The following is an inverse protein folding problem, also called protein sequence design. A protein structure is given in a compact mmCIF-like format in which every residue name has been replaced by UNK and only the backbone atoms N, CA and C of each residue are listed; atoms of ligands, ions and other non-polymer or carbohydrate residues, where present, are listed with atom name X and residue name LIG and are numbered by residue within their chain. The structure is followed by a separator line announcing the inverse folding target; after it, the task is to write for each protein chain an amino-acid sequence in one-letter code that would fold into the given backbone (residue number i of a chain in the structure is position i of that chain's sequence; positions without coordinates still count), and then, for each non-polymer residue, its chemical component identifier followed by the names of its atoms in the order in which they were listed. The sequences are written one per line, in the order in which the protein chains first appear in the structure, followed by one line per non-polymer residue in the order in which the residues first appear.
data_IF_699527939743
#
_entry.id   IF_699527939743
#
_cell.length_a   1.000
_cell.length_b   1.000
_cell.length_c   1.000
_cell.angle_alpha   90.00
_cell.angle_beta   90.00
_cell.angle_gamma   90.00
#
_symmetry.space_group_name_H-M   'P 1'
#
loop_
_entity.id
_entity.type
_entity.pdbx_description
1 polymer ?
#
# COMPACT_ATOMS: atom_id res chain seq x y z
N UNK A 1 7.26 43.16 -20.84
CA UNK A 1 7.78 40.85 -21.37
C UNK A 1 8.38 41.59 -19.85
N UNK A 2 7.53 40.36 -18.65
CA UNK A 2 8.12 39.94 -17.45
C UNK A 2 9.54 39.22 -17.57
N UNK A 3 10.77 39.94 -17.18
CA UNK A 3 11.75 38.87 -16.90
C UNK A 3 11.35 38.15 -15.71
N UNK A 4 10.67 36.62 -16.24
CA UNK A 4 10.95 35.55 -15.57
C UNK A 4 12.53 35.75 -14.35
N UNK A 5 11.75 36.14 -13.23
CA UNK A 5 12.81 35.68 -12.45
C UNK A 5 13.61 34.72 -12.26
N UNK A 6 14.87 34.84 -13.14
CA UNK A 6 15.64 33.55 -12.42
C UNK A 6 15.97 32.52 -11.31
N UNK A 7 15.61 31.63 -11.29
CA UNK A 7 15.47 30.42 -9.83
C UNK A 7 16.99 30.51 -9.02
N UNK A 8 16.74 31.83 -7.63
CA UNK A 8 18.05 31.57 -7.18
C UNK A 8 19.20 30.58 -7.37
N UNK A 9 18.41 29.37 -7.27
CA UNK A 9 19.52 28.04 -7.40
C UNK A 9 20.32 27.58 -8.63
N UNK A 10 19.64 28.55 -9.61
CA UNK A 10 20.23 28.13 -11.31
C UNK A 10 21.31 28.99 -11.25
N UNK A 11 22.24 29.81 -10.56
CA UNK A 11 23.10 29.97 -10.42
C UNK A 11 24.06 29.08 -10.30
N UNK A 12 23.91 28.38 -9.03
CA UNK A 12 24.53 27.66 -8.21
C UNK A 12 24.28 25.95 -9.26
N UNK A 13 23.98 25.97 -10.18
CA UNK A 13 23.18 24.51 -11.25
C UNK A 13 24.74 24.52 -11.96
N UNK A 14 25.44 23.69 -12.14
CA UNK A 14 26.78 23.13 -12.59
C UNK A 14 26.40 22.97 -14.44
N UNK A 15 26.76 24.02 -15.22
CA UNK A 15 26.23 23.45 -17.05
C UNK A 15 26.54 22.30 -17.24
N UNK A 16 27.74 21.80 -17.21
CA UNK A 16 28.54 20.78 -17.40
C UNK A 16 28.18 19.47 -17.21
N UNK A 17 27.56 19.06 -16.01
CA UNK A 17 27.41 17.91 -15.47
C UNK A 17 26.68 17.22 -16.36
N UNK A 18 27.31 16.00 -17.29
CA UNK A 18 26.55 14.76 -18.02
C UNK A 18 26.18 13.69 -17.24
N UNK A 19 27.41 13.26 -16.73
CA UNK A 19 26.84 12.19 -16.10
C UNK A 19 26.29 11.81 -14.32
N UNK A 20 26.12 11.00 -13.83
CA UNK A 20 25.81 10.71 -12.42
C UNK A 20 26.95 10.75 -11.69
N UNK A 21 27.89 10.09 -12.30
CA UNK A 21 29.45 9.62 -11.38
C UNK A 21 29.80 11.36 -11.00
N UNK A 22 30.32 12.48 -12.32
CA UNK A 22 30.51 13.30 -12.01
C UNK A 22 29.41 14.37 -10.95
N UNK A 23 28.46 14.23 -11.23
CA UNK A 23 27.54 14.43 -10.21
C UNK A 23 27.71 14.42 -8.42
N UNK A 24 27.98 13.05 -8.45
CA UNK A 24 28.27 11.96 -7.13
C UNK A 24 30.04 12.65 -6.64
N UNK A 25 30.89 12.59 -7.42
CA UNK A 25 31.80 13.39 -7.55
C UNK A 25 32.05 14.86 -6.76
N UNK A 26 31.02 15.93 -7.23
CA UNK A 26 31.31 16.91 -7.11
C UNK A 26 30.38 17.15 -5.62
N UNK A 27 29.24 15.84 -5.46
CA UNK A 27 28.43 16.76 -4.04
C UNK A 27 29.55 15.88 -3.04
N UNK A 28 30.20 15.03 -3.33
CA UNK A 28 31.16 14.44 -2.19
C UNK A 28 32.34 15.52 -1.56
N UNK A 29 33.13 16.10 -2.75
CA UNK A 29 34.08 16.96 -2.96
C UNK A 29 33.92 18.72 -2.36
N UNK A 30 32.58 18.79 -2.35
CA UNK A 30 31.61 19.94 -1.89
C UNK A 30 31.49 19.98 -0.58
N UNK A 31 32.12 20.97 0.43
CA UNK A 31 31.77 21.15 2.45
C UNK A 31 30.40 22.27 1.90
N UNK A 32 30.12 22.48 0.87
CA UNK A 32 29.02 24.21 1.19
C UNK A 32 27.93 23.28 0.74
N UNK A 33 27.15 23.60 1.63
CA UNK A 33 25.22 23.55 1.60
C UNK A 33 24.73 24.01 0.88
N UNK A 34 25.14 25.34 0.12
CA UNK A 34 23.96 25.80 -0.69
C UNK A 34 24.82 25.43 -2.27
N UNK A 35 26.06 25.04 -2.36
CA UNK A 35 26.47 23.91 -3.90
C UNK A 35 25.94 23.17 -3.53
N UNK A 36 25.59 21.89 -2.64
CA UNK A 36 24.67 20.83 -2.39
C UNK A 36 23.32 20.91 -2.71
N UNK A 37 22.66 22.40 -2.46
CA UNK A 37 21.30 22.66 -2.72
C UNK A 37 21.31 23.16 -4.55
N UNK A 38 22.14 23.66 -4.91
CA UNK A 38 22.21 23.66 -6.32
C UNK A 38 22.24 22.40 -6.98
N UNK A 39 23.20 21.21 -6.96
CA UNK A 39 23.29 20.22 -7.26
C UNK A 39 22.21 19.65 -7.11
N UNK A 40 21.60 19.33 -6.21
CA UNK A 40 20.26 18.77 -5.65
C UNK A 40 19.24 19.20 -7.35
N UNK A 41 18.95 21.15 -7.18
CA UNK A 41 18.15 21.50 -8.21
C UNK A 41 18.42 21.24 -10.05
N UNK A 42 20.13 20.87 -10.16
CA UNK A 42 20.29 20.46 -11.28
C UNK A 42 19.70 19.08 -11.82
N UNK A 43 19.28 17.59 -10.18
CA UNK A 43 18.79 16.80 -10.95
C UNK A 43 17.17 16.55 -10.92
N UNK A 44 16.81 17.69 -10.53
CA UNK A 44 15.00 18.54 -10.60
C UNK A 44 14.81 18.63 -12.33
N UNK A 45 15.99 19.40 -12.55
CA UNK A 45 15.54 20.40 -14.07
C UNK A 45 16.05 19.50 -15.13
N UNK A 46 17.01 18.27 -15.06
CA UNK A 46 17.76 17.86 -15.98
C UNK A 46 16.68 17.15 -16.70
N UNK A 47 16.95 17.02 -17.86
CA UNK A 47 15.54 16.27 -18.94
C UNK A 47 15.53 14.96 -18.62
N UNK A 48 16.54 14.05 -18.56
CA UNK A 48 16.64 12.78 -18.34
C UNK A 48 17.58 12.49 -17.08
N UNK A 49 17.23 11.77 -16.65
CA UNK A 49 17.96 10.82 -15.28
C UNK A 49 19.50 10.31 -16.07
N UNK A 50 20.44 10.44 -15.37
CA UNK A 50 21.66 9.62 -15.87
C UNK A 50 21.57 7.87 -15.72
N UNK A 51 22.15 7.62 -16.95
CA UNK A 51 21.84 5.62 -16.62
C UNK A 51 21.84 5.12 -15.35
N UNK A 52 22.79 5.48 -14.29
CA UNK A 52 22.49 5.26 -13.31
C UNK A 52 21.14 5.59 -12.26
N UNK A 53 19.97 5.52 -12.94
CA UNK A 53 18.59 5.72 -12.26
C UNK A 53 18.51 5.05 -10.89
N UNK A 54 19.03 3.88 -10.81
CA UNK A 54 18.87 3.26 -9.13
C UNK A 54 19.66 4.16 -8.80
N UNK A 55 21.10 4.18 -8.41
CA UNK A 55 21.64 4.77 -8.38
C UNK A 55 21.29 6.20 -7.22
N UNK A 56 21.09 7.32 -8.46
CA UNK A 56 20.64 8.41 -8.06
C UNK A 56 19.13 8.00 -7.52
N UNK A 57 18.34 7.25 -7.47
CA UNK A 57 17.38 7.19 -6.38
C UNK A 57 17.15 6.89 -5.16
N UNK A 58 18.66 6.14 -5.39
CA UNK A 58 18.99 5.48 -3.66
C UNK A 58 19.68 6.37 -2.92
N UNK A 59 20.34 7.33 -3.74
CA UNK A 59 20.96 8.49 -2.83
C UNK A 59 20.40 9.34 -2.86
N UNK A 60 19.12 9.88 -3.29
CA UNK A 60 17.94 10.66 -2.85
C UNK A 60 17.19 9.96 -2.02
N UNK A 61 17.01 8.91 -2.21
CA UNK A 61 15.69 8.31 -1.24
C UNK A 61 16.61 8.73 0.56
N UNK A 62 18.11 8.26 0.47
CA UNK A 62 18.97 8.63 1.57
C UNK A 62 19.44 9.45 2.04
N UNK A 63 19.55 11.36 1.73
CA UNK A 63 19.13 12.24 1.86
C UNK A 63 17.47 12.65 2.29
N UNK A 64 16.76 12.15 1.68
CA UNK A 64 15.55 12.42 2.18
C UNK A 64 14.90 12.18 3.71
N UNK A 65 15.19 10.93 3.60
CA UNK A 65 15.02 10.08 4.99
C UNK A 65 15.22 11.64 6.10
N UNK A 66 16.46 12.22 5.66
CA UNK A 66 16.82 13.31 7.06
C UNK A 66 15.79 14.48 6.90
N UNK A 67 14.51 14.20 6.12
CA UNK A 67 14.01 15.46 6.13
C UNK A 67 12.77 15.42 6.65
N UNK A 68 12.49 14.82 7.67
CA UNK A 68 11.53 13.62 8.49
C UNK A 68 11.68 13.40 10.16
N UNK A 69 13.49 12.95 9.85
CA UNK A 69 13.49 12.27 11.21
C UNK A 69 14.08 12.95 12.68
N UNK A 70 13.62 13.92 12.16
CA UNK A 70 14.94 15.41 12.96
C UNK A 70 16.03 14.89 13.28
N UNK A 71 16.70 13.85 12.74
CA UNK A 71 18.08 13.99 12.64
C UNK A 71 19.17 14.33 11.41
N UNK A 72 19.71 15.34 11.84
CA UNK A 72 21.03 15.53 10.56
C UNK A 72 20.69 14.30 10.06
N UNK A 73 21.47 14.29 8.36
CA UNK A 73 22.13 14.02 7.34
C UNK A 73 23.05 13.09 8.35
N UNK A 74 23.35 11.76 8.29
CA UNK A 74 25.05 11.11 9.17
C UNK A 74 26.86 12.02 8.82
N UNK A 75 26.90 12.21 9.96
CA UNK A 75 28.79 12.11 9.86
C UNK A 75 29.17 13.75 9.29
N UNK A 76 28.27 14.91 9.71
CA UNK A 76 28.92 16.59 10.52
C UNK A 76 28.81 16.58 11.47
N UNK A 77 30.60 16.34 12.21
CA UNK A 77 30.97 16.78 13.22
C UNK A 77 32.16 18.00 12.95
N UNK A 78 31.24 18.99 13.36
CA UNK A 78 32.47 20.29 13.20
C UNK A 78 32.08 21.96 13.50
N UNK A 79 30.30 22.18 13.12
CA UNK A 79 30.16 23.54 13.41
C UNK A 79 29.25 23.80 14.57
N UNK A 80 28.62 24.98 14.55
CA UNK A 80 27.22 25.50 15.55
C UNK A 80 26.30 24.63 15.02
N UNK A 81 25.83 23.67 15.76
CA UNK A 81 24.72 22.29 15.49
C UNK A 81 23.29 23.26 14.71
N UNK A 82 22.90 24.62 15.27
CA UNK A 82 21.50 25.12 14.70
C UNK A 82 21.71 25.43 13.26
N UNK A 83 22.99 26.43 13.11
CA UNK A 83 22.89 26.44 11.11
C UNK A 83 22.99 25.27 10.02
N UNK A 84 24.21 24.22 10.53
CA UNK A 84 24.28 23.01 9.93
C UNK A 84 23.02 22.30 10.14
N UNK A 85 22.20 22.33 10.81
CA UNK A 85 20.80 20.91 11.18
C UNK A 85 19.97 22.28 10.06
N UNK A 86 20.13 23.60 10.07
CA UNK A 86 19.03 23.59 9.43
C UNK A 86 19.11 23.46 7.63
N UNK A 87 20.66 23.49 7.34
CA UNK A 87 20.81 23.69 6.26
C UNK A 87 20.51 22.04 5.31
N UNK A 88 20.83 21.34 6.40
CA UNK A 88 20.42 19.51 6.55
C UNK A 88 19.42 19.19 6.26
N UNK A 89 18.27 20.14 6.86
CA UNK A 89 16.86 19.45 6.63
C UNK A 89 16.52 20.40 5.08
N UNK A 90 17.24 21.41 4.68
CA UNK A 90 16.76 22.19 3.29
C UNK A 90 17.31 21.43 2.48
N UNK A 91 18.09 20.66 2.56
CA UNK A 91 19.06 19.48 1.49
C UNK A 91 18.27 18.44 1.70
N UNK A 92 17.75 17.83 2.78
CA UNK A 92 16.97 16.54 2.53
C UNK A 92 15.63 17.14 1.90
N UNK A 93 14.63 17.96 2.37
CA UNK A 93 13.76 18.64 1.57
C UNK A 93 13.79 18.59 0.42
N UNK A 94 15.04 19.54 -0.40
CA UNK A 94 15.16 19.54 -1.43
C UNK A 94 15.38 18.13 -1.87
N UNK A 95 15.94 17.16 -1.73
CA UNK A 95 15.94 15.78 -2.27
C UNK A 95 14.34 14.96 -2.18
N UNK A 96 13.90 15.10 -1.27
CA UNK A 96 12.65 14.78 -1.04
C UNK A 96 11.36 15.61 -2.27
N UNK A 97 11.75 16.81 -2.67
CA UNK A 97 10.86 17.46 -3.61
C UNK A 97 11.06 17.29 -4.84
N UNK A 98 12.78 16.73 -5.35
CA UNK A 98 13.40 16.19 -6.31
C UNK A 98 12.65 14.98 -6.96
N UNK A 99 12.45 13.88 -5.37
CA UNK A 99 11.54 12.42 -5.96
C UNK A 99 10.32 12.52 -6.11
N UNK A 100 9.32 13.53 -5.13
CA UNK A 100 8.25 14.08 -5.86
C UNK A 100 7.60 14.45 -7.32
N UNK A 101 9.34 15.64 -7.86
CA UNK A 101 8.79 15.39 -9.01
C UNK A 101 9.22 14.69 -9.82
N UNK A 102 10.22 13.70 -9.95
CA UNK A 102 10.70 12.86 -10.71
C UNK A 102 10.32 11.63 -10.47
N UNK A 103 9.84 10.89 -9.33
CA UNK A 103 9.54 9.70 -8.98
C UNK A 103 8.25 9.41 -8.72
N UNK A 104 7.47 9.83 -8.02
CA UNK A 104 6.34 9.72 -7.26
C UNK A 104 4.98 10.50 -8.06
N UNK A 105 5.42 11.96 -8.65
CA UNK A 105 4.70 12.42 -9.83
C UNK A 105 4.04 11.93 -10.44
N UNK A 106 2.26 11.63 -10.52
CA UNK A 106 1.92 11.01 -11.78
C UNK A 106 1.93 11.64 -12.90
N UNK A 107 2.70 10.46 -14.21
CA UNK A 107 2.99 11.37 -15.05
C UNK A 107 2.03 10.91 -16.11
N UNK A 108 1.49 12.22 -16.91
CA UNK A 108 -0.26 12.04 -17.83
C UNK A 108 -0.21 11.57 -18.70
N UNK A 109 1.19 11.10 -19.43
CA UNK A 109 0.94 10.38 -20.59
C UNK A 109 2.08 8.98 -20.24
N UNK A 110 2.57 8.79 -19.25
CA UNK A 110 3.79 7.53 -19.52
C UNK A 110 2.87 6.36 -18.34
N UNK A 111 2.26 6.06 -18.92
CA UNK A 111 1.76 4.50 -18.20
C UNK A 111 3.33 3.19 -18.60
N UNK A 112 3.97 2.99 -17.68
CA UNK A 112 3.60 3.00 -16.22
C UNK A 112 4.43 3.99 -15.01
N UNK A 113 4.03 4.06 -14.20
CA UNK A 113 4.07 5.24 -13.03
C UNK A 113 5.68 5.02 -12.97
N UNK A 114 6.28 6.13 -13.00
CA UNK A 114 7.75 6.27 -12.79
C UNK A 114 8.60 5.02 -12.07
N UNK A 115 8.08 4.92 -10.78
CA UNK A 115 8.46 4.20 -9.79
C UNK A 115 8.12 2.97 -9.96
N UNK A 116 7.33 2.22 -10.38
CA UNK A 116 7.14 0.53 -10.13
C UNK A 116 8.31 -0.09 -10.68
N UNK A 117 9.63 0.04 -11.48
CA UNK A 117 10.48 -0.49 -11.76
C UNK A 117 11.07 -1.20 -10.59
N UNK A 118 10.87 -0.55 -9.15
CA UNK A 118 11.66 -0.75 -7.74
C UNK A 118 11.11 -1.62 -7.41
N UNK A 119 9.61 -2.19 -7.79
CA UNK A 119 9.04 -3.34 -7.95
C UNK A 119 9.67 -4.63 -7.92
N UNK A 120 10.56 -4.62 -8.74
CA UNK A 120 11.14 -5.66 -9.59
C UNK A 120 12.13 -6.55 -9.00
N UNK A 121 12.96 -6.03 -7.94
CA UNK A 121 14.16 -6.68 -6.89
C UNK A 121 14.00 -6.41 -6.14
N UNK A 122 14.48 -7.44 -4.52
CA UNK A 122 14.03 -7.63 -3.63
C UNK A 122 14.86 -5.99 -2.88
N UNK A 123 16.04 -5.53 -3.29
CA UNK A 123 17.01 -4.57 -3.02
C UNK A 123 16.25 -3.57 -2.88
N UNK A 124 15.45 -2.95 -4.07
CA UNK A 124 14.68 -1.90 -4.62
C UNK A 124 13.56 -1.65 -4.02
N UNK A 125 12.67 -2.74 -3.85
CA UNK A 125 11.77 -2.48 -3.32
C UNK A 125 11.71 -2.68 -1.38
N UNK A 126 12.66 -3.44 -1.04
CA UNK A 126 13.43 -3.02 0.30
C UNK A 126 13.03 -1.66 0.91
N UNK A 127 13.97 -0.75 -0.41
CA UNK A 127 14.53 0.34 -0.05
C UNK A 127 13.32 1.14 -0.14
N UNK A 128 12.87 1.38 -1.21
CA UNK A 128 11.34 2.08 -1.37
C UNK A 128 10.36 2.16 -0.14
N UNK A 129 10.11 0.49 0.32
CA UNK A 129 8.86 0.31 1.58
C UNK A 129 9.72 1.06 2.67
N UNK A 130 10.85 1.12 2.90
CA UNK A 130 11.68 1.72 4.38
C UNK A 130 11.43 3.33 4.43
N UNK A 131 11.91 3.72 3.01
CA UNK A 131 11.68 5.24 3.09
C UNK A 131 10.25 5.53 3.14
N UNK A 132 8.99 4.30 3.03
CA UNK A 132 7.58 5.30 2.95
C UNK A 132 7.16 4.80 4.35
N UNK A 133 7.64 4.09 5.27
CA UNK A 133 6.84 3.34 6.47
C UNK A 133 7.55 4.35 7.44
N UNK A 134 6.36 4.66 8.07
CA UNK A 134 6.19 5.67 9.29
C UNK A 134 7.03 5.20 9.97
N UNK A 135 7.90 5.77 11.19
CA UNK A 135 8.86 6.07 12.27
C UNK A 135 8.12 6.44 12.96
N UNK A 136 8.53 5.94 14.16
CA UNK A 136 7.35 5.93 15.10
C UNK A 136 7.22 7.42 15.79
N UNK A 137 8.36 8.72 15.50
CA UNK A 137 8.36 9.58 15.99
C UNK A 137 8.11 10.81 15.02
N UNK A 138 8.29 10.94 13.66
CA UNK A 138 9.16 11.72 12.72
C UNK A 138 8.20 11.82 11.34
N UNK A 139 7.31 11.00 11.28
CA UNK A 139 6.08 11.32 10.20
C UNK A 139 5.00 11.95 10.51
N UNK A 140 4.62 13.76 10.44
CA UNK A 140 3.42 14.23 10.40
C UNK A 140 2.97 14.73 9.08
N UNK A 141 2.26 14.09 8.45
CA UNK A 141 1.37 14.42 7.30
C UNK A 141 0.59 15.57 8.37
N UNK A 142 0.70 17.08 7.37
CA UNK A 142 -0.45 17.85 7.59
C UNK A 142 -1.69 18.01 8.35
N UNK A 143 -1.94 17.85 9.25
CA UNK A 143 -3.17 18.01 9.80
C UNK A 143 -4.59 18.36 8.97
N UNK A 144 -5.82 17.79 9.06
CA UNK A 144 -6.88 18.42 8.79
C UNK A 144 -6.59 20.04 9.07
N UNK A 145 -6.75 21.13 7.96
CA UNK A 145 -6.90 22.24 8.09
C UNK A 145 -5.06 23.05 7.93
N UNK A 146 -4.33 22.59 7.74
CA UNK A 146 -2.93 23.00 7.37
C UNK A 146 -3.10 22.96 5.56
N UNK A 147 -2.27 24.12 5.27
CA UNK A 147 -1.71 24.12 3.93
C UNK A 147 -0.65 22.87 3.27
N UNK A 148 -1.52 21.83 2.99
CA UNK A 148 -0.40 20.97 2.49
C UNK A 148 0.58 21.40 1.53
N UNK A 149 1.33 21.30 0.91
CA UNK A 149 2.44 21.36 0.19
C UNK A 149 1.86 20.72 -1.23
N UNK A 150 2.29 20.69 -2.36
CA UNK A 150 1.99 20.42 -3.51
C UNK A 150 2.65 18.77 -3.66
N UNK A 151 4.19 19.05 -2.86
CA UNK A 151 5.20 18.02 -2.68
C UNK A 151 4.21 16.79 -1.88
N UNK A 152 3.56 17.34 -0.78
CA UNK A 152 3.24 16.33 0.29
C UNK A 152 1.61 15.84 -0.37
N UNK A 153 1.31 16.23 -1.15
CA UNK A 153 -0.07 15.82 -1.60
C UNK A 153 0.44 14.98 -2.41
N UNK A 154 1.26 14.93 -3.89
CA UNK A 154 1.77 14.11 -4.33
C UNK A 154 2.45 12.80 -4.03
N UNK A 155 3.12 12.62 -2.94
CA UNK A 155 3.88 11.67 -1.77
C UNK A 155 2.52 10.93 -0.87
N UNK A 156 1.56 11.59 -0.83
CA UNK A 156 0.68 11.47 -0.06
C UNK A 156 -0.46 9.69 -1.17
N UNK A 157 -0.55 10.52 -2.24
CA UNK A 157 -0.80 9.58 -3.76
C UNK A 157 -0.50 9.03 -4.00
N UNK A 158 1.08 8.70 -3.79
CA UNK A 158 1.96 7.58 -4.29
C UNK A 158 1.57 6.43 -3.13
N UNK A 159 2.17 6.79 -2.20
CA UNK A 159 1.87 5.92 -0.38
C UNK A 159 0.39 5.16 -0.66
N UNK A 160 -0.93 5.90 -1.08
CA UNK A 160 -1.79 5.10 -1.16
C UNK A 160 -2.08 4.31 -2.23
N UNK A 161 -1.45 4.54 -3.34
CA UNK A 161 -1.28 3.79 -4.36
C UNK A 161 -0.39 2.14 -4.29
N UNK A 162 0.82 2.64 -4.02
CA UNK A 162 1.81 2.05 -3.26
C UNK A 162 1.75 0.87 -2.37
N UNK A 163 0.83 1.49 -1.54
CA UNK A 163 0.31 0.68 -0.34
C UNK A 163 -0.92 -0.78 -1.00
N UNK A 164 -1.91 0.19 -1.75
CA UNK A 164 -2.99 -1.13 -2.43
C UNK A 164 -1.87 -1.77 -3.37
N UNK A 165 -0.62 -2.06 -3.56
CA UNK A 165 -0.70 -3.08 -4.43
C UNK A 165 -0.21 -4.03 -3.59
N UNK A 166 -0.64 -4.44 -2.44
CA UNK A 166 -0.43 -5.57 -1.43
C UNK A 166 -1.86 -6.55 -1.87
N UNK A 167 -2.57 -5.86 -2.45
CA UNK A 167 -3.75 -6.65 -2.70
C UNK A 167 -4.24 -6.31 -4.34
N UNK A 168 -3.74 -6.58 -4.95
CA UNK A 168 -3.60 -6.23 -6.39
C UNK A 168 -3.26 -7.33 -7.15
N UNK A 169 -4.28 -8.36 -7.37
CA UNK A 169 -4.28 -9.67 -7.89
C UNK A 169 -3.74 -9.96 -9.45
N UNK A 170 -3.56 -8.50 -10.60
CA UNK A 170 -3.48 -8.93 -12.10
C UNK A 170 -2.42 -7.90 -12.04
N UNK A 171 -1.34 -8.16 -12.17
CA UNK A 171 -0.35 -6.89 -13.39
C UNK A 171 -0.08 -7.65 -14.64
N UNK A 172 -0.27 -6.74 -15.22
CA UNK A 172 0.41 -5.99 -16.92
C UNK A 172 1.61 -6.50 -16.73
N UNK A 173 2.17 -7.15 -17.75
CA UNK A 173 3.55 -7.70 -18.07
C UNK A 173 4.54 -6.12 -18.71
N UNK A 174 3.38 -5.56 -19.14
CA UNK A 174 3.45 -4.29 -19.86
C UNK A 174 3.79 -2.52 -18.76
N UNK A 175 3.55 -3.18 -17.50
CA UNK A 175 3.83 -2.36 -16.73
C UNK A 175 4.75 -2.54 -16.05
N UNK A 176 5.78 -3.39 -16.58
CA UNK A 176 7.30 -3.27 -16.66
C UNK A 176 8.07 -3.81 -17.39
N UNK A 177 7.66 -2.93 -18.71
CA UNK A 177 7.74 -3.10 -19.84
C UNK A 177 9.39 -2.88 -20.55
N UNK A 178 10.18 -2.71 -19.48
CA UNK A 178 11.46 -2.93 -19.93
C UNK A 178 12.53 -3.77 -19.58
N UNK A 179 11.51 -4.92 -19.07
CA UNK A 179 12.35 -6.05 -18.51
C UNK A 179 11.49 -7.23 -18.26
N UNK A 180 12.56 -7.97 -19.91
CA UNK A 180 11.63 -8.88 -20.33
C UNK A 180 11.79 -10.34 -19.64
N UNK A 181 12.54 -10.39 -18.04
CA UNK A 181 12.39 -11.63 -17.28
C UNK A 181 12.40 -11.37 -16.03
N UNK A 182 10.83 -10.71 -16.06
CA UNK A 182 10.15 -10.26 -14.43
C UNK A 182 9.17 -11.49 -13.81
N UNK A 183 9.82 -11.88 -13.20
CA UNK A 183 9.11 -13.12 -12.35
C UNK A 183 7.76 -12.02 -11.37
N UNK A 184 6.65 -12.37 -12.37
CA UNK A 184 5.73 -11.78 -11.36
C UNK A 184 4.87 -12.15 -10.53
N UNK A 185 5.67 -13.49 -10.04
CA UNK A 185 5.17 -14.46 -9.09
C UNK A 185 6.06 -13.94 -7.85
N UNK A 186 7.66 -13.70 -7.98
CA UNK A 186 8.08 -13.16 -6.96
C UNK A 186 7.59 -11.80 -6.72
N UNK A 187 7.28 -10.76 -7.49
CA UNK A 187 6.54 -9.43 -7.56
C UNK A 187 5.70 -9.43 -6.65
N UNK A 188 5.15 -10.09 -7.03
CA UNK A 188 3.32 -10.57 -5.44
C UNK A 188 3.65 -11.31 -4.64
N UNK A 189 4.15 -12.40 -4.25
CA UNK A 189 5.01 -12.45 -3.17
C UNK A 189 5.60 -12.38 -2.09
N UNK A 190 6.13 -11.12 -2.89
CA UNK A 190 7.17 -9.64 -1.91
C UNK A 190 6.09 -9.00 -1.69
N UNK A 191 4.83 -8.55 -2.54
CA UNK A 191 3.95 -7.34 -1.96
C UNK A 191 2.61 -8.16 -1.15
N UNK A 192 2.68 -9.41 -0.95
CA UNK A 192 2.21 -9.79 -0.22
C UNK A 192 2.60 -9.96 1.56
N UNK A 193 4.10 -10.07 1.53
CA UNK A 193 4.42 -10.67 2.60
C UNK A 193 4.91 -8.86 3.29
N UNK A 194 4.81 -7.92 2.26
CA UNK A 194 4.78 -6.35 2.91
C UNK A 194 3.23 -6.19 3.50
N UNK A 195 2.26 -6.76 3.40
CA UNK A 195 0.94 -6.09 3.49
C UNK A 195 0.69 -5.80 5.08
N UNK A 196 1.21 -5.94 5.76
CA UNK A 196 1.38 -5.90 7.40
C UNK A 196 2.17 -4.35 7.40
N UNK A 197 2.95 -4.04 6.69
CA UNK A 197 3.85 -2.60 6.07
C UNK A 197 3.08 -1.89 6.03
N UNK A 198 2.34 -2.10 4.62
CA UNK A 198 1.37 -1.13 3.59
C UNK A 198 0.01 -0.54 4.79
N UNK A 199 -0.05 -1.71 5.51
CA UNK A 199 -1.40 -1.28 6.66
C UNK A 199 -1.20 -0.07 8.21
N UNK A 200 0.74 -0.20 8.22
CA UNK A 200 1.54 0.83 8.79
C UNK A 200 1.19 2.25 8.03
N UNK A 201 1.08 2.45 6.66
CA UNK A 201 1.38 3.49 5.46
C UNK A 201 -0.16 4.22 5.67
N UNK A 202 -0.86 2.93 5.47
CA UNK A 202 -2.42 3.37 5.15
C UNK A 202 -3.37 4.17 6.42
N UNK A 203 -2.70 3.53 7.93
CA UNK A 203 -2.84 3.75 9.19
C UNK A 203 -2.35 5.44 9.33
N UNK A 204 -1.39 5.64 8.90
CA UNK A 204 -0.60 6.70 8.62
C UNK A 204 -1.18 7.83 7.99
N UNK A 205 -1.30 7.53 6.47
CA UNK A 205 -2.29 8.18 5.91
C UNK A 205 -3.97 8.32 6.27
N UNK A 206 -3.95 8.28 7.12
CA UNK A 206 -5.66 8.02 7.54
C UNK A 206 -6.79 7.23 6.72
N UNK A 207 -5.89 6.53 5.73
CA UNK A 207 -6.95 5.77 5.07
C UNK A 207 -7.03 3.91 5.49
N UNK A 208 -6.81 3.77 6.66
CA UNK A 208 -6.86 1.99 6.55
C UNK A 208 -8.69 1.84 6.88
N UNK A 209 -9.29 2.96 6.67
CA UNK A 209 -10.43 2.63 6.31
C UNK A 209 -11.27 1.74 4.98
N UNK A 210 -9.78 2.33 4.54
CA UNK A 210 -9.89 1.96 2.90
C UNK A 210 -10.59 0.27 2.75
N UNK A 211 -10.02 -0.32 3.43
CA UNK A 211 -9.72 -2.11 3.97
C UNK A 211 -11.38 -2.54 4.00
N UNK A 212 -11.85 -1.90 4.30
CA UNK A 212 -13.70 -1.65 4.82
C UNK A 212 -14.11 -1.85 3.17
N UNK A 213 -13.54 -1.02 2.15
CA UNK A 213 -14.15 -0.86 1.36
C UNK A 213 -13.94 -1.79 0.03
N UNK A 214 -14.61 -2.24 -1.14
CA UNK A 214 -14.23 -3.03 -2.13
C UNK A 214 -13.46 -1.51 -3.12
N UNK A 215 -12.16 -2.42 -3.36
CA UNK A 215 -11.25 -1.73 -4.37
C UNK A 215 -11.44 -1.48 -5.94
N UNK A 216 -12.17 -0.56 -6.45
CA UNK A 216 -12.20 0.25 -7.06
C UNK A 216 -11.69 -0.17 -8.30
N UNK A 217 -10.27 0.05 -8.50
CA UNK A 217 -9.41 0.03 -9.29
C UNK A 217 -8.51 -1.12 -9.70
N UNK A 218 -9.01 -2.28 -8.79
CA UNK A 218 -8.24 -3.54 -8.98
C UNK A 218 -9.85 -4.35 -9.43
N UNK A 219 -10.47 -4.92 -8.18
CA UNK A 219 -11.31 -6.02 -8.05
C UNK A 219 -12.75 -5.05 -7.28
N UNK A 220 -13.93 -5.89 -7.69
CA UNK A 220 -15.30 -5.35 -6.95
C UNK A 220 -15.21 -6.09 -5.30
N UNK A 221 -14.03 -6.47 -5.07
CA UNK A 221 -13.73 -7.50 -3.96
C UNK A 221 -12.81 -6.57 -3.17
N UNK A 222 -13.44 -7.32 -1.86
CA UNK A 222 -13.06 -6.83 -0.38
C UNK A 222 -11.23 -7.53 -0.62
N UNK A 223 -10.56 -6.44 0.07
CA UNK A 223 -9.08 -6.90 0.32
C UNK A 223 -9.26 -8.25 0.89
N UNK A 224 -8.22 -9.07 1.12
CA UNK A 224 -7.62 -10.36 1.30
C UNK A 224 -7.29 -10.15 2.75
N UNK A 225 -7.39 -10.71 3.88
CA UNK A 225 -6.79 -10.20 5.10
C UNK A 225 -6.33 -11.53 5.57
N UNK A 226 -4.69 -12.12 5.31
CA UNK A 226 -4.73 -13.09 5.81
C UNK A 226 -4.00 -12.87 7.33
N UNK A 227 -3.49 -14.12 8.09
CA UNK A 227 -2.78 -13.99 9.05
C UNK A 227 -2.46 -13.20 9.89
N UNK A 228 -1.07 -12.69 9.04
CA UNK A 228 -0.03 -11.82 9.02
C UNK A 228 -0.91 -10.15 9.10
N UNK A 229 -1.70 -10.16 8.16
CA UNK A 229 -2.72 -8.73 8.53
C UNK A 229 -3.84 -9.06 9.54
N UNK A 230 -3.99 -9.39 10.13
CA UNK A 230 -4.69 -9.58 11.45
C UNK A 230 -3.89 -9.74 12.48
N UNK A 231 -3.04 -10.39 12.59
CA UNK A 231 -1.94 -10.02 13.63
C UNK A 231 -1.75 -8.27 14.00
N UNK A 232 -1.50 -7.98 13.22
CA UNK A 232 -1.04 -6.66 12.62
C UNK A 232 -2.18 -5.45 13.34
N UNK A 233 -3.37 -5.86 12.62
CA UNK A 233 -4.61 -4.92 13.17
C UNK A 233 -4.93 -5.23 14.29
N UNK A 234 -4.96 -6.39 15.07
CA UNK A 234 -4.98 -6.79 16.72
C UNK A 234 -3.97 -5.76 17.16
N UNK A 235 -2.90 -5.65 16.58
CA UNK A 235 -1.45 -4.89 17.40
C UNK A 235 -2.13 -3.41 17.49
N UNK A 236 -2.14 -2.57 15.98
CA UNK A 236 -2.52 -1.20 16.22
C UNK A 236 -4.07 -1.09 16.83
N UNK A 237 -4.90 -1.97 16.45
CA UNK A 237 -6.91 -1.95 17.69
C UNK A 237 -5.98 -1.64 18.91
N UNK A 238 -5.19 -2.34 19.25
CA UNK A 238 -4.82 -2.25 21.07
C UNK A 238 -3.75 -1.34 21.50
N UNK A 239 -3.40 -1.16 20.42
CA UNK A 239 -1.71 0.32 20.93
C UNK A 239 -2.88 1.75 21.07
N UNK A 240 -3.42 1.86 20.11
CA UNK A 240 -4.26 3.04 20.76
C UNK A 240 -4.82 3.52 22.14
N UNK A 241 -4.41 4.63 22.97
CA UNK A 241 -5.18 4.74 24.29
C UNK A 241 -6.42 5.27 24.06
N UNK A 242 -7.23 5.02 24.84
CA UNK A 242 -8.67 5.19 25.28
C UNK A 242 -8.93 6.29 26.11
N UNK A 243 -10.00 7.03 25.26
CA UNK A 243 -10.31 8.51 25.78
C UNK A 243 -11.75 8.17 26.03
N UNK A 244 -12.13 7.79 27.39
CA UNK A 244 -13.92 7.24 27.61
C UNK A 244 -14.74 8.88 28.26
N UNK A 245 -15.43 9.25 27.39
CA UNK A 245 -15.85 10.73 27.93
C UNK A 245 -16.86 10.76 28.96
N UNK A 246 -17.34 9.32 29.46
CA UNK A 246 -17.84 9.31 30.87
C UNK A 246 -17.04 9.13 31.71
N UNK A 247 -15.85 9.38 31.93
CA UNK A 247 -15.08 9.35 33.54
C UNK A 247 -14.85 10.55 33.36
N UNK A 248 -15.25 11.34 34.57
CA UNK A 248 -15.45 13.14 34.64
C UNK A 248 -13.86 13.45 34.89
N UNK A 249 -13.40 14.36 34.64
CA UNK A 249 -11.95 15.44 33.82
C UNK A 249 -11.38 15.41 35.51
N UNK A 250 -10.32 14.64 36.02
CA UNK A 250 -9.70 14.88 36.97
C UNK A 250 -8.53 14.82 36.06
N UNK A 251 -7.60 15.83 36.47
CA UNK A 251 -6.54 16.37 35.54
C UNK A 251 -5.55 14.66 35.37
N UNK A 252 -5.29 13.55 35.21
CA UNK A 252 -5.38 12.33 35.09
C UNK A 252 -6.41 11.57 34.53
N UNK A 253 -6.94 11.90 33.62
CA UNK A 253 -8.05 11.18 32.68
C UNK A 253 -6.89 9.64 32.17
N UNK A 254 -6.93 8.42 32.99
CA UNK A 254 -6.12 7.62 33.07
C UNK A 254 -6.60 6.93 31.08
N UNK A 255 -5.30 7.86 30.16
CA UNK A 255 -5.08 6.79 29.14
C UNK A 255 -4.93 5.24 29.46
N UNK A 256 -5.78 4.78 29.30
CA UNK A 256 -5.69 2.84 29.36
C UNK A 256 -5.76 2.49 27.80
N UNK A 257 -5.05 0.86 27.93
CA UNK A 257 -4.84 0.47 26.43
C UNK A 257 -6.97 -0.29 26.55
N UNK A 258 -7.34 -0.83 25.72
CA UNK A 258 -8.34 -1.47 25.18
C UNK A 258 -7.95 -3.00 25.81
N UNK A 259 -9.13 -2.90 26.29
CA UNK A 259 -8.82 -4.96 26.77
C UNK A 259 -9.40 -5.21 25.90
N UNK A 260 -10.94 -4.96 25.16
CA UNK A 260 -11.31 -5.74 24.33
C UNK A 260 -11.92 -4.51 22.64
N UNK A 261 -11.72 -5.18 21.59
CA UNK A 261 -12.09 -5.15 20.81
C UNK A 261 -13.60 -4.18 20.57
N UNK A 262 -14.26 -4.02 21.40
CA UNK A 262 -15.71 -3.24 21.41
C UNK A 262 -15.25 -2.01 21.83
N UNK A 263 -14.19 -2.32 23.48
CA UNK A 263 -13.68 -0.84 23.75
C UNK A 263 -12.65 0.33 22.94
N UNK A 264 -12.01 -1.08 21.87
CA UNK A 264 -10.95 -0.28 20.88
C UNK A 264 -11.91 0.66 20.33
N UNK A 265 -12.67 -0.19 19.38
CA UNK A 265 -14.09 0.51 18.50
C UNK A 265 -14.79 1.89 18.83
N UNK A 266 -14.95 2.16 20.70
CA UNK A 266 -15.73 2.83 21.03
C UNK A 266 -14.36 4.00 21.37
N UNK A 267 -13.39 3.54 21.34
CA UNK A 267 -12.45 4.35 21.79
C UNK A 267 -12.03 5.17 19.80
N UNK A 268 -12.71 4.48 19.27
CA UNK A 268 -12.61 5.48 17.44
C UNK A 268 -11.25 4.61 16.85
N UNK A 269 -11.09 3.22 17.42
CA UNK A 269 -10.36 2.76 16.57
C UNK A 269 -10.18 1.93 15.43
N UNK A 270 -10.23 2.54 14.27
CA UNK A 270 -10.41 2.19 12.97
C UNK A 270 -10.10 0.66 12.71
N UNK A 271 -8.64 -0.01 13.33
CA UNK A 271 -8.33 -0.89 12.82
C UNK A 271 -8.74 -2.51 13.85
N UNK A 272 -9.56 -2.23 14.75
CA UNK A 272 -10.79 -2.71 15.79
C UNK A 272 -11.94 -2.97 14.71
N UNK A 273 -12.10 -1.90 14.02
CA UNK A 273 -13.48 -1.99 13.78
C UNK A 273 -13.56 -2.80 12.14
N UNK A 274 -12.33 -2.46 11.23
CA UNK A 274 -11.80 -3.70 10.46
C UNK A 274 -11.88 -4.92 11.17
N UNK A 275 -11.14 -5.33 11.94
CA UNK A 275 -11.42 -6.58 12.52
C UNK A 275 -12.57 -6.92 12.43
N UNK A 276 -13.67 -6.37 13.51
CA UNK A 276 -15.27 -6.54 13.34
C UNK A 276 -15.46 -6.44 12.25
N UNK A 277 -15.77 -6.32 11.23
CA UNK A 277 -16.33 -6.22 10.27
C UNK A 277 -15.94 -7.28 9.06
N UNK A 278 -14.51 -7.58 9.70
CA UNK A 278 -14.09 -8.87 8.69
C UNK A 278 -14.42 -10.18 9.50
N UNK A 279 -14.60 -10.27 10.92
CA UNK A 279 -15.31 -11.76 11.60
C UNK A 279 -16.42 -11.90 10.88
N UNK A 280 -17.74 -10.80 10.45
CA UNK A 280 -19.15 -10.34 10.43
C UNK A 280 -18.66 -11.32 8.74
N UNK A 281 -17.98 -10.83 8.24
CA UNK A 281 -18.34 -11.31 6.61
C UNK A 281 -17.47 -12.73 6.79
N UNK A 282 -16.91 -12.99 7.47
CA UNK A 282 -16.40 -14.32 7.08
C UNK A 282 -17.43 -15.51 7.88
N UNK A 283 -18.48 -15.00 8.62
CA UNK A 283 -19.07 -15.88 9.57
C UNK A 283 -20.67 -16.13 8.34
N UNK A 284 -20.92 -14.69 7.22
CA UNK A 284 -21.51 -14.66 6.69
C UNK A 284 -21.44 -15.33 5.52
N UNK A 285 -20.33 -15.10 5.03
CA UNK A 285 -19.54 -16.75 4.11
C UNK A 285 -19.79 -17.55 4.33
N UNK A 286 -19.45 -18.07 5.42
CA UNK A 286 -19.62 -19.36 5.81
C UNK A 286 -20.90 -20.07 5.46
N UNK A 287 -21.79 -19.31 6.54
CA UNK A 287 -23.34 -19.47 6.57
C UNK A 287 -24.25 -19.64 5.08
N UNK A 288 -23.41 -18.20 3.94
CA UNK A 288 -23.92 -18.51 2.78
C UNK A 288 -23.94 -20.11 2.12
N UNK A 289 -22.43 -20.27 2.29
CA UNK A 289 -21.81 -21.64 1.58
C UNK A 289 -22.51 -22.55 2.42
N UNK A 290 -22.49 -22.99 3.29
CA UNK A 290 -23.61 -24.07 4.06
C UNK A 290 -24.94 -23.72 3.25
N UNK A 291 -25.34 -22.92 2.99
CA UNK A 291 -26.92 -22.95 2.65
C UNK A 291 -26.94 -23.08 1.21
N UNK A 292 -25.98 -22.90 0.70
CA UNK A 292 -25.46 -23.26 -0.77
C UNK A 292 -25.22 -24.74 -0.87
N UNK A 293 -24.97 -25.57 -0.22
CA UNK A 293 -24.29 -26.94 -0.37
C UNK A 293 -25.68 -27.86 0.11
N UNK A 294 -26.26 -27.35 1.30
CA UNK A 294 -27.35 -27.96 1.35
C UNK A 294 -28.75 -27.74 0.52
N UNK A 295 -29.04 -26.99 -0.32
CA UNK A 295 -29.49 -26.93 -1.36
C UNK A 295 -29.22 -27.36 -2.77
N UNK A 296 -27.90 -27.81 -2.79
CA UNK A 296 -27.61 -28.71 -3.97
C UNK A 296 -27.96 -29.74 -3.28
N UNK A 297 -27.74 -30.45 -2.28
CA UNK A 297 -27.82 -31.55 -1.49
C UNK A 297 -29.31 -32.13 -1.66
N UNK A 298 -30.05 -31.31 -1.24
CA UNK A 298 -31.81 -31.27 -1.41
C UNK A 298 -32.16 -31.40 -2.89
N UNK A 299 -31.31 -30.76 -3.83
CA UNK A 299 -31.79 -31.29 -4.95
C UNK A 299 -31.49 -32.03 -5.56
N UNK A 300 -30.42 -32.54 -5.42
CA UNK A 300 -29.93 -33.81 -5.56
C UNK A 300 -30.84 -35.21 -5.25
N UNK A 301 -31.00 -34.72 -3.83
CA UNK A 301 -32.09 -35.85 -3.51
C UNK A 301 -33.73 -35.84 -4.11
N UNK A 302 -34.25 -34.51 -4.24
CA UNK A 302 -35.39 -34.28 -5.08
C UNK A 302 -35.46 -35.28 -6.09
N UNK A 303 -34.09 -34.89 -7.14
CA UNK A 303 -33.96 -35.39 -8.52
C UNK A 303 -34.09 -37.17 -7.93
N UNK A 304 -33.03 -37.06 -7.31
CA UNK A 304 -33.07 -39.15 -6.91
C UNK A 304 -34.86 -39.48 -6.63
N UNK A 305 -34.89 -38.80 -5.80
CA UNK A 305 -36.59 -38.76 -5.92
C UNK A 305 -37.10 -39.50 -6.60
N UNK A 306 -37.53 -38.46 -7.32
CA UNK A 306 -38.69 -38.66 -8.57
C UNK A 306 -37.97 -39.61 -9.83
N UNK A 307 -36.35 -39.69 -10.01
CA UNK A 307 -35.86 -40.46 -10.64
C UNK A 307 -36.30 -42.48 -9.91
N UNK A 308 -36.75 -42.21 -8.95
CA UNK A 308 -36.85 -43.96 -8.25
C UNK A 308 -38.35 -43.99 -8.68
N UNK A 309 -39.20 -42.49 -8.64
CA UNK A 309 -40.53 -42.56 -9.11
C UNK A 309 -40.84 -43.22 -10.46
N UNK A 310 -39.70 -42.83 -11.38
CA UNK A 310 -40.14 -43.26 -12.96
C UNK A 310 -39.75 -44.65 -12.97
N UNK A 311 -38.83 -44.91 -12.00
CA UNK A 311 -38.35 -46.47 -12.17
C UNK A 311 -39.70 -47.01 -11.73
N UNK A 312 -40.11 -46.90 -10.87
CA UNK A 312 -41.02 -47.97 -10.08
C UNK A 312 -42.09 -47.83 -10.66
N UNK A 313 -42.38 -46.82 -11.28
CA UNK A 313 -43.91 -46.29 -12.62
C UNK A 313 -43.30 -47.70 -13.69
N UNK A 314 -42.46 -47.60 -14.06
CA UNK A 314 -42.00 -48.24 -15.12
C UNK A 314 -41.72 -50.34 -14.95
N UNK A 315 -41.29 -50.44 -13.74
CA UNK A 315 -41.43 -51.88 -13.40
C UNK A 315 -43.21 -52.21 -12.94
N UNK A 316 -43.93 -51.57 -12.78
CA UNK A 316 -45.30 -51.56 -12.48
C UNK A 316 -46.18 -51.68 -14.39
N UNK A 317 -45.34 -51.53 -15.34
CA UNK A 317 -45.81 -51.07 -16.35
C UNK A 317 -45.47 -52.69 -17.10
N UNK A 318 -44.22 -53.14 -17.11
CA UNK A 318 -43.45 -53.94 -17.18
C UNK A 318 -44.13 -55.26 -16.45
N UNK A 319 -44.39 -54.96 -15.07
CA UNK A 319 -45.36 -56.36 -14.81
C UNK A 319 -46.46 -56.44 -15.33
N UNK A 320 -47.13 -55.69 -15.34
CA UNK A 320 -49.01 -55.41 -15.89
C UNK A 320 -48.64 -56.60 -17.26
N UNK A 321 -47.47 -55.94 -17.88
CA UNK A 321 -46.83 -56.69 -19.70
C UNK A 321 -46.73 -58.14 -19.30
N UNK A 322 -45.95 -58.23 -18.53
CA UNK A 322 -45.64 -59.97 -18.12
C UNK A 322 -47.07 -60.04 -17.77
N UNK A 323 -47.89 -59.92 -16.88
CA UNK A 323 -48.98 -60.68 -16.44
C UNK A 323 -49.56 -60.64 -17.73
N UNK A 324 -49.75 -59.77 -18.46
CA UNK A 324 -50.99 -60.08 -19.80
C UNK A 324 -50.17 -61.45 -20.59
N UNK A 325 -48.95 -61.07 -21.15
CA UNK A 325 -48.30 -62.06 -21.72
C UNK A 325 -48.02 -63.38 -21.38
N UNK A 326 -48.23 -63.95 -19.83
CA UNK A 326 -48.52 -65.05 -18.96
C UNK A 326 -50.27 -65.44 -19.28
N UNK A 327 -51.27 -64.28 -19.14
CA UNK A 327 -52.93 -65.14 -19.43
C UNK A 327 -52.35 -65.20 -20.51
N UNK A 328 -51.81 -64.99 -21.99
CA UNK A 328 -51.98 -64.80 -23.17
C UNK A 328 -51.37 -66.20 -24.04
N UNK A 329 -50.38 -67.09 -22.76
CA UNK A 329 -49.99 -68.40 -22.93
C UNK A 329 -50.39 -69.41 -22.19
N UNK A 330 -51.46 -69.32 -21.66
CA UNK A 330 -52.35 -70.28 -21.06
C UNK A 330 -53.56 -70.63 -21.50
N UNK A 331 -54.22 -69.51 -22.35
CA UNK A 331 -54.99 -69.99 -23.51
C UNK A 331 -54.53 -70.86 -25.01
#
# INVERSE_FOLDING_TARGET
MSEASKHPLEGLCPSDIQAFADWKSRWDGTPVLGEKLGLLHCLQVMKYWPDTRKQTVFFLLDIANGYRTGKPFHNWQGYNASEINEGLDMISKKAFDVLCVRLFAPTKNDYPSQWKWMLVTQETFEKLLQFCLPEAENYRLPYDGEQVSHQTEVFGRFLLEFSQLGWVHDFSPSEFSRNKDVNLAEIRARLIAARPQFMEILRYIRQLSRLNKPMRDFSNEFPELDGACLKKLKEMAFRASLNLPWQEVGATAYFRKPETLHEAILGGSVAAEILVINSIRQKEKKRIHALYEESLHRRHELDRQQELERIRKAQAILEQQAAKLAANAAD
#
